data_IF_062972306779
#
_entry.id   IF_062972306779
#
_cell.length_a   1.000
_cell.length_b   1.000
_cell.length_c   1.000
_cell.angle_alpha   90.00
_cell.angle_beta   90.00
_cell.angle_gamma   90.00
#
_symmetry.space_group_name_H-M   'P 1'
#
loop_
_entity.id
_entity.type
_entity.pdbx_description
1 polymer ?
#
# COMPACT_ATOMS: atom_id res chain seq x y z
N UNK A 1 -0.93 -19.35 8.06
CA UNK A 1 -1.26 -18.10 6.89
C UNK A 1 -0.26 -17.76 5.79
N UNK A 2 -1.10 -17.72 4.59
CA UNK A 2 -0.59 -17.07 3.35
C UNK A 2 -0.38 -15.52 3.55
N UNK A 3 1.41 -15.39 3.03
CA UNK A 3 1.33 -13.80 2.83
C UNK A 3 1.54 -13.92 1.25
N UNK A 4 0.44 -12.33 0.86
CA UNK A 4 0.80 -11.48 -0.22
C UNK A 4 2.09 -11.95 -1.06
N UNK A 5 2.13 -12.31 -2.16
CA UNK A 5 3.30 -12.86 -2.71
C UNK A 5 3.36 -12.35 -4.33
N UNK A 6 2.66 -11.53 -4.83
CA UNK A 6 2.58 -10.47 -6.21
C UNK A 6 3.53 -9.59 -5.81
N UNK A 7 4.98 -9.74 -6.80
CA UNK A 7 6.01 -8.91 -6.63
C UNK A 7 5.29 -7.22 -6.71
N UNK A 8 4.43 -6.81 -7.89
CA UNK A 8 3.71 -5.37 -7.88
C UNK A 8 3.49 -5.20 -6.75
N UNK A 9 2.03 -6.29 -6.05
CA UNK A 9 1.62 -5.74 -4.84
C UNK A 9 2.57 -5.47 -3.58
N UNK A 10 3.51 -6.09 -3.52
CA UNK A 10 4.60 -6.13 -2.25
C UNK A 10 5.62 -4.58 -2.62
N UNK A 11 5.75 -4.68 -3.82
CA UNK A 11 6.26 -3.05 -4.09
C UNK A 11 5.86 -2.06 -4.01
N UNK A 12 4.39 -2.21 -4.38
CA UNK A 12 3.25 -1.05 -3.74
C UNK A 12 3.34 -0.98 -1.96
N UNK A 13 2.90 -2.19 -1.62
CA UNK A 13 3.19 -1.83 -0.04
C UNK A 13 4.52 -1.36 0.46
N UNK A 14 5.26 -1.92 -0.40
CA UNK A 14 7.09 -1.03 0.55
C UNK A 14 7.14 0.09 -0.22
N UNK A 15 6.47 1.10 -0.83
CA UNK A 15 6.33 2.50 -1.11
C UNK A 15 5.47 2.98 -0.36
N UNK A 16 4.59 2.53 -0.09
CA UNK A 16 4.10 3.15 1.30
C UNK A 16 4.34 3.17 2.65
N UNK A 17 5.04 1.82 2.76
CA UNK A 17 5.64 1.88 4.28
C UNK A 17 6.70 3.12 4.21
N UNK A 18 7.52 2.94 2.58
CA UNK A 18 8.73 4.13 2.59
C UNK A 18 8.00 5.57 2.95
N UNK A 19 6.93 5.33 2.00
CA UNK A 19 6.32 6.91 2.26
C UNK A 19 5.74 7.52 3.87
N UNK A 20 5.23 6.50 4.81
CA UNK A 20 5.59 6.59 5.88
C UNK A 20 6.27 7.21 6.80
N UNK A 21 7.15 6.22 6.51
CA UNK A 21 8.67 6.54 7.29
C UNK A 21 9.05 7.85 6.96
N UNK A 22 9.36 8.06 5.67
CA UNK A 22 9.59 9.56 4.79
C UNK A 22 8.95 10.66 5.96
N UNK A 23 7.63 10.75 6.28
CA UNK A 23 6.74 12.03 7.10
C UNK A 23 6.75 11.79 8.12
N UNK A 24 7.71 10.73 9.13
CA UNK A 24 7.97 11.04 10.23
C UNK A 24 7.04 9.77 11.41
N UNK A 25 5.81 9.40 10.38
CA UNK A 25 5.08 8.45 11.07
C UNK A 25 5.66 6.75 11.24
N UNK A 26 5.49 6.77 12.93
CA UNK A 26 5.38 5.38 12.78
C UNK A 26 4.26 4.60 12.95
N UNK A 27 3.93 3.44 12.78
CA UNK A 27 3.03 2.60 12.37
C UNK A 27 1.89 3.22 13.23
N UNK A 28 2.02 3.28 14.72
CA UNK A 28 1.23 3.41 15.77
C UNK A 28 0.00 5.18 15.08
N UNK A 29 1.20 5.89 14.55
CA UNK A 29 0.83 7.15 14.15
C UNK A 29 -0.12 6.73 13.04
N UNK A 30 0.08 6.48 12.14
CA UNK A 30 -0.58 6.00 10.92
C UNK A 30 -2.21 5.48 11.27
N UNK A 31 -1.99 4.68 12.38
CA UNK A 31 -3.06 3.44 12.57
C UNK A 31 -3.85 4.62 13.36
N UNK A 32 -3.21 5.52 14.07
CA UNK A 32 -4.67 6.32 14.73
C UNK A 32 -5.38 7.20 13.05
N UNK A 33 -4.35 7.55 12.42
CA UNK A 33 -4.79 8.31 11.24
C UNK A 33 -6.05 7.36 10.70
N UNK A 34 -5.78 6.12 10.36
CA UNK A 34 -6.63 5.13 9.93
C UNK A 34 -7.76 4.83 10.63
N UNK A 35 -7.52 5.07 12.14
CA UNK A 35 -8.67 4.86 12.57
C UNK A 35 -9.03 3.30 12.93
N UNK A 36 -7.47 2.79 13.09
CA UNK A 36 -7.60 1.39 13.25
C UNK A 36 -6.26 0.86 14.47
N UNK A 37 -6.12 -0.17 14.78
CA UNK A 37 -5.24 -0.73 16.17
C UNK A 37 -3.93 -0.42 15.17
N UNK A 38 -2.60 -0.25 15.65
CA UNK A 38 -1.12 -0.62 15.39
C UNK A 38 -0.89 -1.91 14.13
N UNK A 39 -1.59 -3.16 15.00
CA UNK A 39 -1.54 -4.35 14.58
C UNK A 39 -2.10 -4.60 12.93
N UNK A 40 -3.16 -3.80 12.53
CA UNK A 40 -3.62 -3.70 11.36
C UNK A 40 -1.89 -2.99 10.00
N UNK A 41 -1.61 -1.94 10.40
CA UNK A 41 -0.65 -1.43 9.82
C UNK A 41 0.45 -1.94 9.72
N UNK A 42 0.88 -2.81 10.70
CA UNK A 42 1.95 -3.49 10.75
C UNK A 42 1.75 -4.98 9.98
N UNK A 43 0.22 -5.36 9.81
CA UNK A 43 0.35 -6.72 9.19
C UNK A 43 -0.17 -6.69 7.79
N UNK A 44 -0.57 -5.04 7.46
CA UNK A 44 -0.32 -4.88 5.90
C UNK A 44 0.69 -4.98 5.47
N UNK A 45 2.07 -3.97 6.27
CA UNK A 45 3.03 -3.50 5.80
C UNK A 45 3.73 -4.79 5.68
N UNK A 46 3.77 -6.05 6.63
CA UNK A 46 4.41 -7.25 5.97
C UNK A 46 3.96 -7.88 4.80
N UNK A 47 2.88 -7.50 4.04
CA UNK A 47 2.09 -8.26 3.60
C UNK A 47 1.48 -9.26 3.68
N UNK A 48 0.69 -9.40 5.27
CA UNK A 48 0.21 -10.86 5.75
C UNK A 48 -1.28 -10.44 5.53
N UNK A 49 -1.58 -9.51 5.69
CA UNK A 49 -3.10 -8.37 5.20
C UNK A 49 -3.28 -7.60 4.29
N UNK A 50 -3.72 -8.42 3.11
CA UNK A 50 -4.12 -7.71 1.83
C UNK A 50 -5.21 -6.46 1.84
N UNK A 51 -4.66 -4.84 1.11
CA UNK A 51 -5.88 -3.85 1.67
C UNK A 51 -6.29 -3.97 0.26
N UNK A 52 -7.86 -3.33 0.23
CA UNK A 52 -8.45 -3.26 -0.94
C UNK A 52 -8.32 -1.60 -1.73
N UNK A 53 -8.51 -1.23 -2.74
CA UNK A 53 -8.12 -0.08 -3.23
C UNK A 53 -8.62 0.85 -2.65
N UNK A 54 -9.61 0.81 -2.23
CA UNK A 54 -10.30 2.29 -1.23
C UNK A 54 -9.54 2.40 0.49
N UNK A 55 -9.01 1.03 0.77
CA UNK A 55 -8.21 0.98 1.89
C UNK A 55 -7.13 1.81 1.75
N UNK A 56 -6.55 1.08 0.52
CA UNK A 56 -5.37 1.75 -0.35
C UNK A 56 -5.32 3.29 -0.54
N UNK A 57 -6.49 3.86 -1.25
CA UNK A 57 -6.67 5.35 -1.25
C UNK A 57 -6.97 5.82 0.28
N UNK A 58 -7.03 5.65 1.12
CA UNK A 58 -6.92 5.74 2.72
C UNK A 58 -5.76 6.50 3.21
N UNK A 59 -4.99 5.11 2.89
CA UNK A 59 -3.57 5.46 3.32
C UNK A 59 -2.76 6.56 2.85
N UNK A 60 -2.76 6.52 1.37
CA UNK A 60 -2.33 7.96 0.44
C UNK A 60 -3.23 9.24 1.02
N UNK A 61 -4.13 8.91 1.64
CA UNK A 61 -4.87 10.41 1.62
C UNK A 61 -4.29 10.61 2.97
N UNK A 62 -4.45 9.90 3.96
CA UNK A 62 -3.55 9.70 5.27
C UNK A 62 -2.08 10.37 5.30
N UNK A 63 -1.19 10.46 4.35
CA UNK A 63 0.32 10.44 3.83
C UNK A 63 0.51 11.31 3.21
N UNK A 64 -1.05 12.24 2.91
CA UNK A 64 -1.12 13.23 1.67
C UNK A 64 -0.11 12.92 0.24
N UNK A 65 -0.58 11.43 -0.07
CA UNK A 65 0.25 11.20 -1.17
C UNK A 65 -1.22 10.56 -2.35
N UNK A 66 -0.88 10.88 -3.67
CA UNK A 66 -1.41 10.50 -4.82
C UNK A 66 -0.89 8.94 -4.86
N UNK A 67 -1.92 8.12 -5.15
CA UNK A 67 -1.96 6.67 -5.53
C UNK A 67 -0.92 6.48 -6.43
N UNK A 68 -1.28 7.26 -7.50
CA UNK A 68 -0.39 6.89 -9.29
C UNK A 68 1.06 7.25 -9.10
N UNK A 69 0.99 7.83 -7.40
CA UNK A 69 2.95 7.99 -7.78
C UNK A 69 3.57 6.97 -6.78
N UNK A 70 2.94 5.83 -6.28
CA UNK A 70 3.65 4.69 -5.44
C UNK A 70 2.60 3.24 -6.47
N UNK A 71 2.16 3.67 -7.31
CA UNK A 71 2.13 2.45 -8.19
C UNK A 71 3.28 2.26 -8.75
N UNK A 72 3.73 0.80 -8.75
CA UNK A 72 4.90 -0.05 -9.90
C UNK A 72 4.50 0.44 -11.33
N UNK A 73 5.71 0.18 -11.92
CA UNK A 73 5.41 0.03 -13.59
C UNK A 73 4.59 -2.07 -13.17
N UNK A 74 3.49 -2.00 -14.14
CA UNK A 74 2.46 -2.64 -13.87
C UNK A 74 2.97 -3.16 -15.55
N UNK A 75 2.76 -4.72 -15.22
CA UNK A 75 3.05 -5.58 -16.33
C UNK A 75 1.99 -5.25 -17.47
N UNK A 76 2.37 -4.42 -18.77
CA UNK A 76 2.00 -3.82 -19.82
C UNK A 76 0.69 -5.48 -20.09
N UNK A 77 -0.59 -5.31 -19.99
CA UNK A 77 -1.25 -6.08 -20.83
C UNK A 77 -0.89 -5.94 -22.76
N UNK A 78 -0.77 -7.28 -23.10
CA UNK A 78 -1.37 -7.17 -25.02
C UNK A 78 -1.79 -6.76 -24.91
N UNK A 79 -1.63 -5.79 -26.27
CA UNK A 79 -3.12 -5.16 -26.43
C UNK A 79 -3.35 -6.24 -27.44
N UNK A 80 -4.57 -6.83 -27.19
CA UNK A 80 -5.14 -7.67 -28.18
C UNK A 80 -5.46 -7.42 -29.38
N UNK A 81 -5.02 -6.34 -28.76
CA UNK A 81 -5.43 -6.38 -29.18
C UNK A 81 -6.15 -5.66 -29.62
N UNK A 82 -6.26 -5.74 -29.74
CA UNK A 82 -6.26 -5.24 -29.90
C UNK A 82 -6.40 -4.49 -30.71
N UNK A 83 -6.99 -5.37 -31.21
CA UNK A 83 -7.12 -5.45 -31.29
C UNK A 83 -7.69 -5.44 -31.73
#
# INVERSE_FOLDING_TARGET
MKTVHDPQYVEFIGRLRRARKARGYTQGDLAELLNKPQSYVSKVETCERRIDVIEAARWCSSLSLVIQDLLPPLIAVPKASDK
#
